data_IF_685858494904
#
_entry.id   IF_685858494904
#
_cell.length_a   1.000
_cell.length_b   1.000
_cell.length_c   1.000
_cell.angle_alpha   90.00
_cell.angle_beta   90.00
_cell.angle_gamma   90.00
#
_symmetry.space_group_name_H-M   'P 1'
#
loop_
_entity.id
_entity.type
_entity.pdbx_description
1 polymer ?
#
# COMPACT_ATOMS: atom_id res chain seq x y z
N UNK A 1 -8.01 18.51 -4.83
CA UNK A 1 -8.80 18.17 -5.89
C UNK A 1 -8.80 16.67 -6.40
N UNK A 2 -9.67 15.92 -6.90
CA UNK A 2 -10.38 14.71 -7.71
C UNK A 2 -9.85 14.85 -9.00
N UNK A 3 -8.90 13.42 -9.63
CA UNK A 3 -8.89 13.54 -11.18
C UNK A 3 -9.44 12.48 -11.06
N UNK A 4 -9.80 11.90 -12.37
CA UNK A 4 -10.55 10.84 -12.92
C UNK A 4 -9.73 10.54 -14.47
N UNK A 5 -10.11 9.17 -14.62
CA UNK A 5 -10.09 8.30 -15.99
C UNK A 5 -11.12 7.50 -15.86
N UNK A 6 -10.93 7.24 -17.47
CA UNK A 6 -12.25 5.68 -17.17
C UNK A 6 -11.82 5.25 -18.86
N UNK A 7 -12.29 4.42 -18.88
CA UNK A 7 -12.65 3.11 -20.23
C UNK A 7 -13.94 2.96 -19.95
N UNK A 8 -13.92 2.01 -20.73
CA UNK A 8 -15.62 1.28 -21.31
C UNK A 8 -15.94 0.21 -20.29
N UNK A 9 -14.74 -0.34 -18.67
CA UNK A 9 -15.21 -1.38 -18.05
C UNK A 9 -15.11 -0.33 -16.89
N UNK A 10 -14.18 0.45 -16.27
CA UNK A 10 -13.86 1.03 -15.38
C UNK A 10 -13.88 2.43 -15.59
N UNK A 11 -13.90 2.92 -14.07
CA UNK A 11 -13.55 4.77 -13.94
C UNK A 11 -13.06 4.55 -12.49
N UNK A 12 -11.88 5.67 -12.23
CA UNK A 12 -10.29 5.37 -11.90
C UNK A 12 -10.52 7.07 -11.10
N UNK A 13 -10.93 7.22 -9.85
CA UNK A 13 -10.80 8.95 -9.47
C UNK A 13 -9.47 8.73 -8.73
N UNK A 14 -9.03 9.26 -8.09
CA UNK A 14 -7.26 10.07 -7.47
C UNK A 14 -7.31 11.10 -6.48
N UNK A 15 -6.96 11.54 -5.67
CA UNK A 15 -7.21 12.54 -4.94
C UNK A 15 -5.93 13.29 -5.14
N UNK A 16 -5.69 14.32 -5.63
CA UNK A 16 -4.37 15.08 -5.67
C UNK A 16 -3.68 14.79 -4.58
N UNK A 17 -3.99 15.15 -3.33
CA UNK A 17 -3.09 15.26 -2.17
C UNK A 17 -3.00 14.06 -1.99
N UNK A 18 -1.59 13.97 -1.66
CA UNK A 18 -1.05 12.21 -1.71
C UNK A 18 -1.48 11.68 -2.76
N UNK A 19 -1.78 11.44 -4.19
CA UNK A 19 -1.82 10.97 -4.88
C UNK A 19 -2.71 9.44 -4.57
N UNK A 20 -3.70 9.94 -3.65
CA UNK A 20 -4.38 8.66 -3.08
C UNK A 20 -5.54 8.19 -4.00
N UNK A 21 -5.52 6.54 -4.60
CA UNK A 21 -6.35 6.19 -5.03
C UNK A 21 -7.85 6.37 -4.40
N UNK A 22 -8.73 7.28 -4.76
CA UNK A 22 -10.18 6.97 -3.95
C UNK A 22 -12.14 6.49 -4.52
N UNK A 23 -11.14 6.00 -5.50
CA UNK A 23 -12.24 5.18 -6.37
C UNK A 23 -11.94 4.06 -7.35
N UNK A 24 -12.31 3.29 -7.55
CA UNK A 24 -12.33 2.36 -8.75
C UNK A 24 -14.19 1.47 -9.18
N UNK A 25 -14.36 2.33 -9.56
CA UNK A 25 -16.23 1.75 -9.66
C UNK A 25 -16.04 1.00 -11.80
N UNK A 26 -16.85 0.39 -11.63
CA UNK A 26 -17.59 -0.41 -12.13
C UNK A 26 -18.28 0.20 -13.40
N UNK A 27 -18.44 0.65 -14.84
CA UNK A 27 -18.85 1.29 -15.28
C UNK A 27 -20.38 0.29 -15.45
N UNK A 28 -20.63 -0.36 -15.65
CA UNK A 28 -21.68 -1.65 -15.79
C UNK A 28 -22.42 -1.88 -15.10
N UNK A 29 -22.59 -1.92 -13.46
CA UNK A 29 -23.03 -1.53 -12.47
C UNK A 29 -23.09 -0.79 -11.38
N UNK A 30 -21.88 0.11 -11.33
CA UNK A 30 -21.97 1.48 -10.31
C UNK A 30 -21.05 0.46 -9.22
N UNK A 31 -21.05 -1.07 -9.25
CA UNK A 31 -20.15 -1.25 -8.30
C UNK A 31 -18.61 -0.22 -7.66
N UNK A 32 -18.61 -0.24 -6.70
CA UNK A 32 -17.35 0.68 -5.98
C UNK A 32 -16.38 -0.67 -5.44
N UNK A 33 -14.85 -0.75 -5.89
CA UNK A 33 -14.05 -1.39 -4.98
C UNK A 33 -13.24 -1.07 -4.21
N UNK A 34 -13.24 0.27 -4.16
CA UNK A 34 -12.56 1.35 -2.90
C UNK A 34 -13.17 1.57 -1.97
N UNK A 35 -12.81 0.99 -0.55
CA UNK A 35 -13.28 1.89 0.25
C UNK A 35 -12.98 3.22 0.55
N UNK A 36 -14.51 3.47 0.59
CA UNK A 36 -15.08 5.09 1.14
C UNK A 36 -14.35 6.05 2.11
N UNK A 37 -13.54 5.62 2.62
CA UNK A 37 -12.58 6.29 3.45
C UNK A 37 -13.59 6.71 5.25
N UNK A 38 -14.70 5.74 5.06
CA UNK A 38 -15.51 6.44 6.89
C UNK A 38 -14.83 6.50 7.55
N UNK A 39 -14.95 7.91 8.30
CA UNK A 39 -14.07 8.44 9.31
C UNK A 39 -14.21 7.57 10.79
N UNK A 40 -15.55 7.08 10.74
CA UNK A 40 -15.60 6.83 12.13
C UNK A 40 -15.09 5.43 12.02
N UNK A 41 -14.71 4.83 11.20
CA UNK A 41 -13.80 3.34 10.85
C UNK A 41 -12.15 3.25 10.39
N UNK A 42 -11.93 3.88 9.31
CA UNK A 42 -10.75 4.48 8.65
C UNK A 42 -11.24 5.67 7.60
N UNK A 43 -10.23 6.92 8.23
CA UNK A 43 -10.53 8.00 7.30
C UNK A 43 -9.25 8.04 6.22
N UNK A 44 -9.26 6.63 5.19
CA UNK A 44 -8.47 6.76 4.53
C UNK A 44 -8.95 5.54 2.98
N UNK A 45 -8.37 5.63 1.93
CA UNK A 45 -9.02 5.36 0.72
C UNK A 45 -7.46 4.02 0.57
N UNK A 46 -6.87 4.51 0.13
CA UNK A 46 -5.56 3.43 -0.91
C UNK A 46 -4.44 4.48 -0.85
N UNK A 47 -3.92 4.80 0.73
CA UNK A 47 -2.60 5.55 0.43
C UNK A 47 -1.21 5.43 0.17
N UNK A 48 -0.58 6.19 -0.59
CA UNK A 48 1.01 5.64 -0.90
C UNK A 48 1.50 5.63 0.45
N UNK A 49 2.59 4.70 0.47
CA UNK A 49 3.66 4.74 1.81
C UNK A 49 5.26 4.79 1.10
N UNK A 50 5.49 6.43 1.84
CA UNK A 50 6.85 6.92 1.14
C UNK A 50 7.13 7.86 2.51
N UNK A 51 8.63 8.06 2.81
CA UNK A 51 9.57 7.49 2.24
C UNK A 51 9.83 6.11 3.73
N UNK A 52 8.65 5.77 4.68
CA UNK A 52 8.69 5.20 5.07
C UNK A 52 7.54 3.77 5.48
N UNK A 53 7.38 2.34 5.62
CA UNK A 53 6.73 1.91 6.48
C UNK A 53 6.38 1.80 7.81
N UNK A 54 5.08 1.73 8.21
CA UNK A 54 4.78 1.43 9.70
C UNK A 54 5.17 2.62 10.18
N UNK A 55 5.60 1.83 11.72
CA UNK A 55 5.91 3.15 12.78
C UNK A 55 7.28 2.72 12.96
N UNK A 56 8.36 4.03 13.20
CA UNK A 56 9.38 3.72 13.32
C UNK A 56 9.47 3.60 15.14
N UNK A 57 10.25 3.54 15.30
CA UNK A 57 10.78 3.40 17.27
C UNK A 57 10.87 5.05 17.56
N UNK A 58 10.13 5.19 18.55
CA UNK A 58 9.78 6.72 19.03
C UNK A 58 9.53 7.36 17.76
N UNK A 59 9.10 7.33 16.81
CA UNK A 59 8.77 8.05 15.54
C UNK A 59 9.77 8.66 15.05
N UNK A 60 11.19 8.62 15.08
CA UNK A 60 11.98 9.44 14.34
C UNK A 60 13.07 7.77 14.01
N UNK A 61 14.07 8.10 12.98
CA UNK A 61 15.02 7.44 12.77
C UNK A 61 16.36 8.48 12.59
N UNK A 62 17.55 7.62 12.93
CA UNK A 62 18.76 8.80 12.78
C UNK A 62 19.61 8.56 11.48
N UNK A 63 20.25 9.50 10.89
CA UNK A 63 20.77 9.54 9.72
C UNK A 63 22.28 10.16 9.78
N UNK A 64 23.41 10.36 9.90
CA UNK A 64 24.76 10.76 9.42
C UNK A 64 24.51 11.20 11.32
N UNK A 65 24.36 10.82 12.12
CA UNK A 65 24.16 11.34 13.89
C UNK A 65 22.85 12.60 14.21
N UNK A 66 21.80 12.48 13.10
CA UNK A 66 21.14 13.30 13.38
C UNK A 66 19.94 12.78 13.55
N UNK A 67 19.06 13.01 14.14
CA UNK A 67 17.73 12.42 14.29
C UNK A 67 16.74 13.09 13.51
N UNK A 68 15.57 12.53 12.58
CA UNK A 68 14.91 13.34 11.66
C UNK A 68 13.16 12.45 12.33
N UNK A 69 11.93 13.51 12.90
CA UNK A 69 11.06 12.93 13.19
C UNK A 69 10.06 12.50 12.04
N UNK A 70 9.73 11.20 11.87
CA UNK A 70 8.55 10.81 11.27
C UNK A 70 7.55 10.43 11.26
N UNK A 71 6.53 10.68 10.46
CA UNK A 71 5.21 9.73 10.93
C UNK A 71 5.24 8.28 10.50
N UNK A 72 4.14 7.56 11.21
CA UNK A 72 3.69 6.10 10.77
C UNK A 72 3.57 6.23 9.23
N UNK A 73 3.92 5.27 8.09
CA UNK A 73 4.03 5.10 7.11
C UNK A 73 4.71 6.94 6.01
N UNK A 74 5.22 7.46 6.81
CA UNK A 74 6.13 8.47 6.39
C UNK A 74 4.63 9.44 5.91
N UNK A 75 5.34 10.58 5.08
CA UNK A 75 4.72 11.91 4.68
C UNK A 75 4.17 12.22 3.49
N UNK A 76 4.28 11.12 2.54
CA UNK A 76 3.32 11.06 1.09
C UNK A 76 1.71 11.50 1.32
N UNK A 77 1.18 10.43 2.24
CA UNK A 77 0.18 10.19 2.78
C UNK A 77 -0.59 11.90 3.28
N UNK A 78 -1.82 12.35 3.16
CA UNK A 78 -2.02 13.51 3.14
C UNK A 78 -0.74 14.48 2.60
N UNK A 79 0.15 14.57 1.78
CA UNK A 79 1.05 15.75 1.64
C UNK A 79 0.00 16.60 0.33
N UNK A 80 -0.24 17.78 0.91
CA UNK A 80 -1.21 18.49 -0.28
C UNK A 80 0.11 19.26 -1.18
N UNK A 81 1.66 19.30 -0.76
CA UNK A 81 2.57 19.71 -2.05
C UNK A 81 2.57 18.42 -3.06
N UNK A 82 1.90 17.43 -3.36
CA UNK A 82 1.84 16.50 -4.49
C UNK A 82 1.15 17.36 -5.28
N UNK A 83 1.38 17.28 -6.86
CA UNK A 83 0.54 17.64 -7.91
C UNK A 83 0.43 16.89 -8.83
N UNK A 84 -0.69 17.21 -10.00
CA UNK A 84 -1.06 16.28 -11.04
C UNK A 84 0.26 17.25 -11.80
N UNK A 85 0.99 16.00 -12.61
CA UNK A 85 2.02 16.38 -13.62
C UNK A 85 1.82 16.08 -14.87
N UNK A 86 0.89 14.92 -15.01
CA UNK A 86 -0.03 14.17 -16.44
C UNK A 86 -0.78 13.93 -16.73
N UNK A 87 -1.90 14.49 -17.63
CA UNK A 87 -3.15 13.82 -17.98
C UNK A 87 -3.26 13.28 -18.91
N UNK A 88 -3.93 12.36 -19.43
CA UNK A 88 -4.56 11.80 -20.69
C UNK A 88 -6.12 11.21 -20.01
N UNK A 89 -5.81 10.36 -21.52
CA UNK A 89 -7.58 9.82 -21.54
C UNK A 89 -7.66 8.34 -20.08
N UNK A 90 -6.68 7.49 -20.57
CA UNK A 90 -6.18 6.26 -19.40
C UNK A 90 -4.99 6.90 -18.67
N UNK A 91 -4.71 7.75 -18.18
CA UNK A 91 -3.16 8.47 -17.46
C UNK A 91 -3.45 9.27 -16.76
N UNK A 92 -3.35 8.90 -15.28
CA UNK A 92 -3.06 10.45 -14.39
C UNK A 92 -1.25 9.85 -13.91
N UNK A 93 -0.59 11.13 -13.58
CA UNK A 93 1.08 10.74 -12.87
C UNK A 93 0.55 12.61 -12.01
N UNK A 94 1.01 11.91 -11.25
CA UNK A 94 1.34 12.93 -9.95
C UNK A 94 2.69 12.92 -9.50
N UNK A 95 3.15 14.27 -9.19
CA UNK A 95 4.62 14.27 -8.72
C UNK A 95 4.74 14.85 -6.89
N UNK A 96 5.76 14.53 -6.52
CA UNK A 96 6.09 15.41 -4.84
C UNK A 96 7.86 15.52 -5.39
N UNK A 97 8.16 16.58 -5.56
CA UNK A 97 9.77 17.05 -5.18
C UNK A 97 9.41 17.31 -4.39
N UNK A 98 11.28 16.93 -3.82
CA UNK A 98 12.30 17.49 -2.31
C UNK A 98 11.45 19.00 -2.13
N UNK A 99 11.36 19.55 -1.33
CA UNK A 99 11.57 20.86 -0.98
C UNK A 99 11.98 21.01 0.53
N UNK A 100 11.86 22.66 1.19
CA UNK A 100 13.07 22.86 2.46
C UNK A 100 12.36 22.03 3.60
N UNK A 101 10.60 21.92 3.67
CA UNK A 101 9.89 21.42 4.01
C UNK A 101 10.08 19.78 4.06
N UNK A 102 10.03 19.14 3.13
CA UNK A 102 10.41 17.60 3.41
C UNK A 102 11.72 17.40 4.08
N UNK A 103 12.59 18.19 3.46
CA UNK A 103 14.53 18.14 3.95
C UNK A 103 14.33 18.52 4.96
N UNK A 104 13.11 18.95 6.32
CA UNK A 104 13.53 18.96 7.33
C UNK A 104 13.16 17.79 8.29
N UNK A 105 12.43 16.90 7.84
CA UNK A 105 12.06 15.99 8.59
C UNK A 105 12.97 14.61 7.71
N UNK A 106 13.35 14.89 6.09
CA UNK A 106 13.78 13.34 5.30
C UNK A 106 15.01 14.36 4.82
N UNK A 107 16.54 13.97 4.77
CA UNK A 107 17.35 15.06 4.36
C UNK A 107 17.84 14.28 3.16
N UNK A 108 16.84 14.18 2.00
CA UNK A 108 17.42 13.66 0.92
C UNK A 108 16.76 14.32 -0.10
N UNK A 109 17.08 14.76 -1.52
CA UNK A 109 16.55 15.47 -2.46
C UNK A 109 16.21 14.36 -3.44
N UNK A 110 14.71 14.41 -3.73
CA UNK A 110 14.09 13.40 -4.84
C UNK A 110 12.90 13.95 -5.22
N UNK A 111 12.79 13.25 -6.43
CA UNK A 111 11.24 13.19 -7.16
C UNK A 111 10.53 11.91 -7.05
N UNK A 112 9.47 12.18 -6.77
CA UNK A 112 8.41 11.07 -6.48
C UNK A 112 7.42 11.39 -7.30
N UNK A 113 7.37 10.21 -9.02
CA UNK A 113 5.92 10.07 -9.57
C UNK A 113 5.07 9.34 -9.13
N UNK A 114 4.21 9.19 -9.08
CA UNK A 114 2.82 8.25 -8.87
C UNK A 114 2.17 8.49 -10.35
N UNK A 115 2.29 7.28 -10.63
CA UNK A 115 1.05 6.72 -12.15
C UNK A 115 -0.28 5.83 -11.76
N UNK A 116 -1.11 6.45 -12.79
CA UNK A 116 -2.45 5.57 -12.38
C UNK A 116 -2.59 5.20 -13.97
N UNK A 117 -2.68 4.50 -14.41
CA UNK A 117 -2.62 3.39 -16.00
C UNK A 117 -3.85 2.68 -15.80
N UNK A 118 -4.97 2.92 -16.74
CA UNK A 118 -5.87 1.76 -16.61
C UNK A 118 -5.85 1.50 -18.19
N UNK A 119 -6.12 0.28 -17.89
CA UNK A 119 -5.75 -0.64 -18.97
C UNK A 119 -7.06 -1.59 -19.04
N UNK A 120 -7.43 -1.34 -19.95
CA UNK A 120 -9.18 -2.72 -19.69
C UNK A 120 -9.72 -2.69 -18.28
N UNK A 121 -9.81 -3.45 -17.75
CA UNK A 121 -10.19 -4.41 -16.40
C UNK A 121 -9.11 -3.90 -15.17
N UNK A 122 -8.23 -3.41 -15.77
CA UNK A 122 -7.04 -3.41 -14.70
C UNK A 122 -6.34 -1.76 -14.75
N UNK A 123 -6.22 -1.20 -13.45
CA UNK A 123 -5.36 -0.43 -12.97
C UNK A 123 -4.02 -0.48 -12.43
N UNK A 124 -2.72 -0.13 -13.44
CA UNK A 124 -1.52 -0.25 -12.59
C UNK A 124 -1.26 1.02 -12.06
N UNK A 125 -0.80 0.76 -11.35
CA UNK A 125 -0.25 1.72 -9.80
C UNK A 125 1.43 1.31 -9.85
N UNK A 126 1.84 2.67 -10.51
CA UNK A 126 3.91 2.48 -10.94
C UNK A 126 3.99 3.70 -9.90
N UNK A 127 5.07 3.09 -9.72
CA UNK A 127 5.96 4.46 -8.47
C UNK A 127 7.35 4.50 -9.24
N UNK A 128 7.96 5.55 -9.48
CA UNK A 128 8.92 6.16 -10.16
C UNK A 128 9.60 7.09 -8.75
N UNK A 129 10.81 6.66 -8.66
CA UNK A 129 11.76 7.85 -7.97
C UNK A 129 12.88 8.11 -8.29
N UNK A 130 13.22 9.17 -7.94
CA UNK A 130 14.34 9.91 -9.10
C UNK A 130 15.43 10.02 -7.74
N UNK A 131 16.87 9.89 -7.24
CA UNK A 131 17.14 10.07 -6.31
C UNK A 131 17.95 12.00 -7.08
N UNK A 132 17.49 12.90 -6.40
CA UNK A 132 17.79 14.17 -7.29
C UNK A 132 18.93 15.22 -6.28
N UNK A 133 19.46 14.86 -5.44
CA UNK A 133 20.45 14.83 -4.52
C UNK A 133 22.15 14.20 -4.81
N UNK A 134 23.12 14.72 -4.27
CA UNK A 134 24.53 14.45 -4.36
C UNK A 134 24.57 13.34 -3.54
N UNK A 135 24.22 12.39 -2.66
CA UNK A 135 24.27 11.24 -2.07
C UNK A 135 23.40 10.42 -2.20
N UNK A 136 23.84 9.14 -1.43
CA UNK A 136 22.46 7.87 -1.74
C UNK A 136 21.53 8.11 -0.64
N UNK A 137 20.33 8.24 -1.51
CA UNK A 137 19.23 8.18 -0.97
C UNK A 137 18.50 7.17 -0.42
N UNK A 138 18.05 7.07 0.49
CA UNK A 138 17.42 5.65 1.35
C UNK A 138 16.07 5.65 1.46
N UNK A 139 15.58 4.75 1.19
CA UNK A 139 13.42 4.54 1.36
C UNK A 139 13.17 3.70 1.56
N UNK A 140 11.55 3.37 2.16
CA UNK A 140 11.00 2.37 1.81
C UNK A 140 9.95 2.67 0.37
N UNK A 141 9.18 2.10 0.45
CA UNK A 141 8.05 2.36 -0.95
C UNK A 141 6.52 1.17 -0.19
N UNK A 142 5.77 1.83 -0.16
CA UNK A 142 4.37 0.69 -0.64
C UNK A 142 3.25 1.63 -0.66
N UNK A 143 2.20 0.34 -0.92
CA UNK A 143 1.00 0.99 -1.58
C UNK A 143 0.00 0.52 -0.29
N UNK A 144 -1.50 1.09 0.12
CA UNK A 144 -2.38 0.74 1.21
C UNK A 144 -3.73 0.58 0.78
N UNK A 145 -4.12 0.28 -0.62
CA UNK A 145 -5.18 -0.19 -0.93
C UNK A 145 -5.95 -1.21 -0.26
N UNK A 146 -7.08 -0.50 0.18
CA UNK A 146 -8.42 -0.75 1.06
C UNK A 146 -9.96 -1.11 -0.43
N UNK A 147 -10.62 -2.44 -0.22
CA UNK A 147 -10.84 -2.90 -1.17
C UNK A 147 -12.70 -3.36 -0.20
N UNK A 148 -13.31 -2.80 -1.09
CA UNK A 148 -15.07 -2.98 -0.55
C UNK A 148 -15.16 -4.55 -0.33
N UNK A 149 -15.77 -4.80 0.75
CA UNK A 149 -16.45 -6.35 0.68
C UNK A 149 -17.64 -5.84 0.90
N UNK A 150 -18.77 -6.77 0.66
CA UNK A 150 -20.07 -7.13 0.31
C UNK A 150 -20.25 -6.01 -0.39
N UNK A 151 -19.89 -6.45 -1.64
CA UNK A 151 -20.29 -5.44 -2.62
C UNK A 151 -21.91 -5.59 -3.38
N UNK A 152 -22.31 -6.37 -3.17
CA UNK A 152 -23.73 -7.28 -3.94
C UNK A 152 -25.04 -7.54 -2.19
N UNK A 153 -25.77 -6.88 -2.31
CA UNK A 153 -27.36 -7.32 -1.41
C UNK A 153 -27.25 -8.69 -0.86
N UNK A 154 -27.18 -9.06 0.50
CA UNK A 154 -27.25 -10.00 0.67
C UNK A 154 -25.40 -11.52 0.82
N UNK A 155 -24.41 -10.38 0.78
CA UNK A 155 -23.08 -10.78 0.65
C UNK A 155 -22.79 -10.52 2.42
N UNK A 156 -22.15 -10.95 3.18
CA UNK A 156 -21.28 -11.16 4.61
C UNK A 156 -19.64 -10.44 4.17
N UNK A 157 -19.50 -9.94 5.12
CA UNK A 157 -17.84 -10.02 5.19
C UNK A 157 -17.01 -11.63 5.47
N UNK A 158 -17.70 -12.76 5.75
CA UNK A 158 -17.75 -13.96 6.00
C UNK A 158 -17.40 -14.86 4.63
N UNK A 159 -18.63 -14.26 3.72
CA UNK A 159 -18.51 -14.66 2.27
C UNK A 159 -17.46 -14.39 1.27
N UNK A 160 -16.35 -13.70 1.80
CA UNK A 160 -15.03 -12.84 1.06
C UNK A 160 -13.78 -14.01 1.86
N UNK A 161 -12.96 -14.49 0.84
CA UNK A 161 -11.90 -14.79 1.18
C UNK A 161 -10.78 -14.10 0.21
N UNK A 162 -9.50 -14.20 0.54
CA UNK A 162 -8.29 -13.94 -0.26
C UNK A 162 -7.56 -15.56 -0.52
N UNK A 163 -7.33 -15.46 -1.49
CA UNK A 163 -6.70 -16.88 -2.42
C UNK A 163 -4.93 -16.30 -3.06
N UNK A 164 -4.17 -17.14 -2.49
CA UNK A 164 -2.79 -17.11 -3.01
C UNK A 164 -2.45 -17.32 -4.63
N UNK A 165 -2.07 -17.05 -5.44
CA UNK A 165 -1.61 -17.86 -6.61
C UNK A 165 -0.99 -19.15 -6.68
N UNK A 166 -0.20 -19.17 -5.26
CA UNK A 166 0.77 -20.83 -5.11
C UNK A 166 0.02 -20.81 -3.55
N UNK A 167 0.69 -22.20 -3.28
CA UNK A 167 0.02 -23.22 -2.05
C UNK A 167 1.47 -22.42 -1.14
N UNK A 168 1.10 -21.70 0.06
CA UNK A 168 2.07 -20.69 0.65
C UNK A 168 2.04 -21.63 2.27
N UNK A 169 3.27 -21.53 2.97
CA UNK A 169 3.46 -22.24 4.66
C UNK A 169 4.10 -20.66 4.94
N UNK A 170 3.19 -19.82 5.21
CA UNK A 170 3.79 -18.52 6.30
C UNK A 170 2.88 -18.26 7.30
N UNK A 171 4.10 -17.75 7.93
CA UNK A 171 3.74 -17.29 9.31
C UNK A 171 3.83 -15.69 9.13
N UNK A 172 2.64 -15.02 10.26
CA UNK A 172 2.33 -13.87 10.25
C UNK A 172 3.66 -13.08 11.48
N UNK A 173 4.05 -11.52 11.28
CA UNK A 173 4.78 -11.12 11.94
C UNK A 173 4.11 -10.08 13.06
N UNK A 174 4.29 -10.52 14.65
CA UNK A 174 2.94 -9.87 15.68
C UNK A 174 3.81 -8.80 15.42
N UNK A 175 2.91 -7.35 15.97
CA UNK A 175 3.44 -6.11 16.34
C UNK A 175 3.52 -6.03 17.97
N UNK A 176 4.74 -5.56 17.92
CA UNK A 176 4.92 -5.18 18.84
C UNK A 176 4.12 -3.96 19.74
N UNK A 177 5.08 -3.28 20.96
CA UNK A 177 4.11 -1.89 21.37
C UNK A 177 4.54 -0.48 20.59
N UNK A 178 3.45 0.07 20.35
CA UNK A 178 3.72 1.49 19.47
C UNK A 178 4.01 0.66 17.89
N UNK A 179 3.03 -0.06 17.30
CA UNK A 179 3.34 -1.06 16.26
C UNK A 179 4.58 -1.36 15.32
N UNK A 180 5.43 -1.77 15.73
CA UNK A 180 7.01 -2.43 15.73
C UNK A 180 7.42 -3.95 15.55
N UNK A 181 7.61 -4.31 14.58
CA UNK A 181 8.07 -5.71 14.55
C UNK A 181 8.66 -6.52 15.26
N UNK A 182 7.65 -7.06 16.03
CA UNK A 182 7.90 -7.96 17.08
C UNK A 182 8.38 -9.04 16.39
N UNK A 183 8.26 -10.63 17.58
CA UNK A 183 8.66 -11.45 17.36
C UNK A 183 8.23 -12.40 15.92
N UNK A 184 8.58 -13.31 15.44
CA UNK A 184 7.38 -14.26 14.57
C UNK A 184 6.30 -14.60 14.69
N UNK A 185 4.86 -15.06 14.54
CA UNK A 185 3.82 -14.71 15.21
C UNK A 185 3.30 -16.17 14.72
N UNK A 186 1.71 -16.40 14.55
CA UNK A 186 1.65 -17.79 14.00
C UNK A 186 1.40 -17.77 12.93
N UNK A 187 1.30 -19.37 12.36
CA UNK A 187 1.44 -19.82 11.39
C UNK A 187 -0.34 -19.58 10.70
N UNK A 188 0.04 -18.88 9.44
CA UNK A 188 -1.54 -18.04 8.86
C UNK A 188 -2.12 -19.21 7.68
N UNK A 189 -0.63 -19.25 7.25
CA UNK A 189 -0.82 -20.90 5.93
C UNK A 189 0.09 -21.51 5.93
N UNK A 190 -0.48 -23.29 5.66
CA UNK A 190 0.09 -24.33 5.83
C UNK A 190 -0.06 -24.78 4.63
N UNK A 191 0.78 -24.97 3.66
CA UNK A 191 0.53 -25.77 2.59
C UNK A 191 -0.82 -25.29 1.72
N UNK A 192 -0.74 -23.91 1.62
CA UNK A 192 -2.67 -23.67 1.48
C UNK A 192 -2.09 -22.58 0.82
N UNK A 193 -3.66 -22.11 0.05
CA UNK A 193 -3.20 -20.65 -0.56
C UNK A 193 -4.49 -20.09 -0.20
N UNK A 194 -5.56 -20.01 0.75
CA UNK A 194 -6.57 -19.73 1.15
C UNK A 194 -6.90 -18.66 2.43
N UNK A 195 -6.75 -17.15 2.98
CA UNK A 195 -7.57 -16.95 4.02
C UNK A 195 -8.71 -16.68 3.61
N UNK A 196 -9.68 -17.07 4.84
CA UNK A 196 -11.02 -16.93 5.22
C UNK A 196 -11.27 -15.12 5.49
N UNK A 197 -12.04 -14.36 5.27
CA UNK A 197 -12.11 -13.30 6.16
C UNK A 197 -13.17 -13.42 6.93
N UNK A 198 -12.90 -13.03 8.39
CA UNK A 198 -13.68 -13.02 9.24
C UNK A 198 -13.45 -11.82 10.29
N UNK A 199 -14.62 -11.17 11.14
CA UNK A 199 -14.44 -9.90 11.36
C UNK A 199 -13.36 -9.65 12.81
N UNK A 200 -12.92 -10.55 13.08
CA UNK A 200 -11.65 -11.08 14.39
C UNK A 200 -9.66 -11.39 13.61
N UNK A 201 -10.49 -11.40 12.18
CA UNK A 201 -8.87 -12.03 11.53
C UNK A 201 -7.45 -11.08 12.14
N UNK A 202 -8.29 -9.24 11.67
CA UNK A 202 -7.27 -8.36 11.75
C UNK A 202 -7.43 -7.86 13.49
N UNK A 203 -8.02 -8.66 14.73
CA UNK A 203 -8.31 -8.11 15.76
C UNK A 203 -6.36 -7.83 16.77
N UNK A 204 -5.58 -8.43 16.52
CA UNK A 204 -4.01 -8.54 16.78
C UNK A 204 -3.28 -6.96 15.63
N UNK A 205 -3.85 -6.34 15.07
CA UNK A 205 -3.41 -5.97 13.74
C UNK A 205 -2.98 -6.78 12.47
N UNK A 206 -2.44 -5.72 11.71
CA UNK A 206 -2.23 -6.56 10.04
C UNK A 206 -1.59 -8.08 10.26
N UNK A 207 -1.91 -9.34 9.32
CA UNK A 207 -0.68 -10.21 9.15
C UNK A 207 0.07 -9.43 8.44
N UNK A 208 1.51 -9.53 8.68
CA UNK A 208 2.28 -8.94 7.78
C UNK A 208 3.14 -10.32 7.36
N UNK A 209 3.00 -10.41 6.08
CA UNK A 209 3.58 -11.90 5.17
C UNK A 209 5.25 -11.63 4.65
N UNK A 210 5.60 -12.56 5.07
CA UNK A 210 7.19 -11.93 4.28
C UNK A 210 7.53 -13.44 3.08
N UNK A 211 8.52 -13.19 2.40
CA UNK A 211 9.04 -14.15 1.39
C UNK A 211 7.81 -14.83 0.89
N UNK A 212 7.09 -14.16 0.10
CA UNK A 212 5.60 -14.98 -0.91
C UNK A 212 6.63 -15.72 -1.47
N UNK A 213 5.79 -16.99 -2.08
CA UNK A 213 5.64 -17.83 -3.46
C UNK A 213 5.37 -16.58 -4.66
N UNK A 214 4.11 -16.38 -4.18
CA UNK A 214 3.21 -15.81 -4.77
C UNK A 214 3.31 -14.53 -5.14
N UNK A 215 3.58 -13.81 -6.29
CA UNK A 215 3.03 -12.72 -7.10
C UNK A 215 1.58 -12.15 -7.17
N UNK A 216 0.91 -12.85 -7.18
CA UNK A 216 -0.36 -11.98 -6.94
C UNK A 216 -1.52 -12.97 -6.26
N UNK A 217 -2.37 -11.92 -5.46
CA UNK A 217 -3.67 -12.46 -4.48
C UNK A 217 -5.03 -11.96 -5.12
N UNK A 218 -6.13 -12.93 -4.61
CA UNK A 218 -6.96 -12.16 -5.31
C UNK A 218 -8.19 -12.27 -3.88
N UNK A 219 -8.72 -11.06 -3.89
CA UNK A 219 -10.36 -11.19 -2.93
C UNK A 219 -11.11 -11.56 -3.91
N UNK A 220 -12.03 -12.55 -3.10
CA UNK A 220 -13.24 -13.15 -3.53
C UNK A 220 -14.44 -13.34 -3.00
N UNK A 221 -15.60 -13.94 -3.79
CA UNK A 221 -16.62 -13.65 -2.94
C UNK A 221 -17.16 -15.44 -2.84
N UNK A 222 -17.51 -16.26 -2.07
CA UNK A 222 -18.15 -17.47 -2.17
C UNK A 222 -19.32 -17.56 -2.83
N UNK A 223 -20.18 -16.45 -3.27
CA UNK A 223 -21.40 -16.30 -3.38
C UNK A 223 -21.75 -15.64 -5.21
N UNK A 224 -20.66 -15.67 -5.49
CA UNK A 224 -20.28 -14.81 -6.91
C UNK A 224 -19.28 -15.09 -7.75
N UNK A 225 -19.22 -15.18 -8.82
CA UNK A 225 -17.69 -15.17 -9.59
C UNK A 225 -16.67 -13.93 -9.67
N UNK A 226 -17.42 -13.05 -8.34
CA UNK A 226 -16.59 -11.64 -8.24
C UNK A 226 -14.85 -12.15 -7.78
N UNK A 227 -13.99 -11.42 -8.76
CA UNK A 227 -12.55 -11.51 -8.08
C UNK A 227 -12.16 -10.22 -8.87
N UNK A 228 -11.27 -9.57 -7.73
CA UNK A 228 -10.51 -8.45 -7.29
C UNK A 228 -8.88 -9.02 -7.31
N UNK A 229 -8.01 -8.95 -8.33
CA UNK A 229 -6.81 -9.43 -8.04
C UNK A 229 -6.05 -8.36 -8.22
N UNK A 230 -4.77 -8.42 -7.03
CA UNK A 230 -3.72 -7.65 -7.16
C UNK A 230 -2.62 -8.41 -7.22
N UNK A 231 -1.77 -7.92 -8.07
CA UNK A 231 -0.19 -8.37 -9.05
C UNK A 231 0.99 -7.62 -8.09
N UNK A 232 1.96 -7.92 -7.19
CA UNK A 232 2.76 -7.21 -6.64
C UNK A 232 4.13 -7.65 -6.80
N UNK A 233 4.97 -8.16 -8.41
CA UNK A 233 5.88 -8.62 -8.32
C UNK A 233 6.90 -7.38 -7.91
N UNK A 234 7.17 -6.67 -8.08
CA UNK A 234 8.27 -5.96 -7.52
C UNK A 234 8.14 -5.59 -5.77
N UNK A 235 6.91 -6.25 -5.26
CA UNK A 235 7.01 -5.74 -3.67
C UNK A 235 7.22 -7.58 -2.92
N UNK A 236 7.91 -8.08 -2.15
CA UNK A 236 8.37 -8.76 -1.64
C UNK A 236 7.49 -9.27 -0.22
N UNK A 237 6.92 -8.22 0.50
CA UNK A 237 6.67 -7.81 1.72
C UNK A 237 5.10 -7.87 1.27
N UNK A 238 3.92 -8.36 1.88
CA UNK A 238 2.70 -7.76 1.81
C UNK A 238 1.63 -8.10 3.22
N UNK A 239 1.19 -6.66 3.75
CA UNK A 239 0.38 -6.44 4.43
C UNK A 239 -1.08 -6.75 4.37
N UNK A 240 -1.70 -7.87 4.91
CA UNK A 240 -3.21 -8.07 5.02
C UNK A 240 -4.17 -6.94 6.11
N UNK A 241 -4.95 -6.07 5.92
CA UNK A 241 -5.41 -5.45 7.33
C UNK A 241 -6.58 -4.81 7.51
N UNK A 242 -7.33 -4.85 8.14
CA UNK A 242 -8.80 -4.26 8.13
C UNK A 242 -8.84 -3.61 9.63
N UNK A 243 -9.80 -2.51 9.48
CA UNK A 243 -10.25 -2.41 10.97
C UNK A 243 -11.20 -3.73 11.69
N UNK A 244 -11.11 -4.39 12.69
CA UNK A 244 -11.90 -5.17 13.13
C UNK A 244 -13.28 -4.92 12.82
N UNK A 245 -14.27 -5.81 12.59
CA UNK A 245 -15.57 -5.38 11.92
C UNK A 245 -16.10 -4.32 10.94
N UNK A 246 -14.57 -3.78 9.68
CA UNK A 246 -14.53 -2.81 8.58
C UNK A 246 -15.49 -4.30 7.82
N UNK A 247 -16.21 -3.79 6.57
CA UNK A 247 -16.60 -4.57 5.68
C UNK A 247 -15.61 -4.09 4.24
N UNK A 248 -14.35 -3.94 4.80
CA UNK A 248 -13.47 -3.73 3.63
C UNK A 248 -12.18 -4.71 4.41
N UNK A 249 -11.14 -4.87 3.03
CA UNK A 249 -10.09 -5.52 3.54
C UNK A 249 -8.98 -4.92 2.84
N UNK A 250 -7.71 -4.74 3.06
CA UNK A 250 -6.53 -4.11 2.70
C UNK A 250 -5.44 -4.80 2.11
N UNK A 251 -5.18 -4.59 1.18
CA UNK A 251 -4.31 -5.83 0.67
C UNK A 251 -2.49 -4.79 -0.51
N UNK A 252 -2.02 -4.26 1.02
CA UNK A 252 -0.51 -3.89 0.66
C UNK A 252 0.73 -4.09 0.39
N UNK A 253 0.83 -3.97 -0.57
CA UNK A 253 2.39 -4.17 -1.30
C UNK A 253 3.05 -3.40 -0.69
N UNK A 254 4.50 -4.23 -0.57
CA UNK A 254 5.24 -3.24 0.55
C UNK A 254 7.10 -3.68 0.03
N UNK A 255 7.64 -2.65 -0.08
CA UNK A 255 9.21 -2.62 -0.27
C UNK A 255 9.69 -2.02 0.99
N UNK A 256 10.18 -2.91 1.77
CA UNK A 256 9.98 -1.97 3.61
C UNK A 256 9.05 -2.45 4.50
N UNK A 257 9.30 -2.34 5.82
CA UNK A 257 8.70 -2.58 7.01
C UNK A 257 8.85 -1.53 7.71
N UNK A 258 8.13 -1.43 9.15
CA UNK A 258 8.01 -0.95 10.20
C UNK A 258 9.18 -1.25 10.82
N UNK A 259 9.56 -0.62 11.94
CA UNK A 259 10.89 -0.90 12.63
C UNK A 259 10.70 -1.98 13.69
N UNK A 260 12.16 -2.92 13.94
CA UNK A 260 12.11 -3.74 14.74
C UNK A 260 11.76 -3.06 15.66
N UNK A 261 11.23 -4.20 17.35
CA UNK A 261 11.19 -3.48 18.62
C UNK A 261 12.92 -3.07 19.22
N UNK A 262 13.68 -4.49 18.50
CA UNK A 262 15.09 -3.74 18.79
C UNK A 262 15.84 -3.28 17.92
N UNK A 263 15.14 -2.16 17.10
CA UNK A 263 15.62 -0.80 15.80
C UNK A 263 16.12 -0.04 16.81
N UNK A 264 18.19 -0.16 16.61
CA UNK A 264 18.77 1.32 16.51
C UNK A 264 18.60 2.72 16.33
N UNK A 265 17.49 2.44 15.45
CA UNK A 265 17.02 3.68 15.06
C UNK A 265 18.11 4.27 13.34
N UNK A 266 19.16 3.78 13.11
CA UNK A 266 20.05 4.41 12.11
C UNK A 266 19.08 3.63 11.06
N UNK A 267 19.04 4.70 10.27
CA UNK A 267 17.98 4.49 9.10
C UNK A 267 18.47 3.27 7.76
N UNK A 268 20.16 3.58 7.73
CA UNK A 268 20.63 2.79 6.56
C UNK A 268 20.57 1.00 7.77
N UNK A 269 19.88 1.01 8.43
CA UNK A 269 20.22 -0.57 9.06
C UNK A 269 18.83 -0.93 8.68
N UNK A 270 17.63 -0.44 8.35
CA UNK A 270 16.26 -0.71 8.57
C UNK A 270 16.35 -1.65 7.42
N UNK A 271 15.55 -2.88 7.68
CA UNK A 271 15.08 -4.27 7.03
C UNK A 271 14.55 -3.46 5.55
N UNK A 272 14.89 -3.95 4.98
CA UNK A 272 14.17 -3.97 3.17
C UNK A 272 14.80 -2.71 2.41
N UNK A 273 14.90 -1.83 3.26
CA UNK A 273 15.71 -0.16 2.65
C UNK A 273 16.11 -0.51 1.56
N UNK A 274 15.72 0.17 0.72
CA UNK A 274 16.06 0.84 -0.87
C UNK A 274 17.33 1.73 -0.55
N UNK A 275 18.23 1.65 -1.51
CA UNK A 275 19.91 2.13 -1.83
C UNK A 275 19.29 3.07 -2.99
N UNK A 276 19.33 4.25 -3.13
CA UNK A 276 18.95 4.69 -4.99
C UNK A 276 20.55 5.70 -4.77
N UNK A 277 21.59 5.32 -5.85
CA UNK A 277 22.47 6.04 -5.70
C UNK A 277 22.20 7.83 -6.32
N UNK A 278 23.06 8.72 -6.43
CA UNK A 278 22.70 10.43 -7.03
C UNK A 278 22.16 9.89 -8.96
N UNK A 279 21.11 10.78 -8.87
CA UNK A 279 20.54 10.77 -10.75
C UNK A 279 19.73 9.60 -10.95
N UNK A 280 19.97 8.43 -10.39
CA UNK A 280 19.62 7.30 -10.59
C UNK A 280 18.02 7.16 -10.39
N UNK A 281 17.18 6.15 -11.00
CA UNK A 281 15.82 6.13 -10.90
C UNK A 281 15.23 5.02 -10.16
N UNK A 282 14.35 4.60 -9.54
CA UNK A 282 13.89 3.35 -9.17
C UNK A 282 12.31 3.49 -9.57
N UNK A 283 12.12 2.02 -10.00
CA UNK A 283 10.45 1.83 -10.26
C UNK A 283 9.92 0.56 -9.58
N UNK A 284 8.78 0.57 -9.18
CA UNK A 284 8.28 -0.62 -8.18
C UNK A 284 6.55 -0.40 -9.30
N UNK A 285 6.11 -1.31 -9.68
CA UNK A 285 4.53 -1.45 -10.09
C UNK A 285 3.77 -2.68 -8.84
N UNK A 286 2.24 -2.10 -9.28
CA UNK A 286 1.53 -3.08 -8.20
C UNK A 286 -0.02 -2.93 -9.64
N UNK A 287 -0.78 -3.88 -10.04
CA UNK A 287 -1.51 -3.90 -10.79
C UNK A 287 -2.95 -4.35 -9.69
N UNK A 288 -4.18 -3.59 -10.22
CA UNK A 288 -5.39 -4.08 -9.48
C UNK A 288 -5.96 -4.43 -10.83
N UNK A 289 -6.91 -5.59 -11.01
CA UNK A 289 -7.05 -6.13 -12.03
C UNK A 289 -9.03 -6.73 -11.43
N UNK A 290 -9.88 -6.33 -11.87
CA UNK A 290 -11.18 -6.30 -11.51
C UNK A 290 -12.27 -7.62 -12.54
N UNK A 291 -12.86 -8.55 -12.01
CA UNK A 291 -13.24 -9.06 -13.14
C UNK A 291 -14.98 -9.34 -12.21
N UNK A 292 -15.79 -8.77 -12.88
CA UNK A 292 -16.88 -8.47 -12.23
C UNK A 292 -18.55 -9.39 -13.20
#
# INVERSE_FOLDING_TARGET
MIYTIQNDQLKVSVLEKGAELCSIQSIKNGTEYIWQANPDIWGSHAPNLFPVIGCLKENAFIHEGKEYAMPKHGFIRNNTDVKLFEQSEDRLSFILSSNENTRKVYPFEFEFKIHFILESNQLKVVHEITSAGNNEMLFHLGGHPAFNCQLKNGEEYTDYYLEFEQNETLNTWNLADGGLIGSEGKQVLNNANTINLHPEIFAKDALILKNLKSSAISLKCKKSDFELKVRFADFPYLGLWAKPHAPYVCIEPWIGIADSADSNREFSSKELLQKLEPGNKFTAEYSIEIND
#
